data_IF_490373904546
#
_entry.id   IF_490373904546
#
_cell.length_a   1.000
_cell.length_b   1.000
_cell.length_c   1.000
_cell.angle_alpha   90.00
_cell.angle_beta   90.00
_cell.angle_gamma   90.00
#
_symmetry.space_group_name_H-M   'P 1'
#
loop_
_entity.id
_entity.type
_entity.pdbx_description
1 polymer ?
#
# COMPACT_ATOMS: atom_id res chain seq x y z
N UNK A 1 17.02 -14.76 16.06
CA UNK A 1 17.49 -15.69 15.42
C UNK A 1 17.66 -13.90 14.38
N UNK A 2 19.07 -14.43 14.30
CA UNK A 2 19.52 -13.34 13.12
C UNK A 2 19.26 -13.53 11.49
N UNK A 3 18.62 -13.00 11.05
CA UNK A 3 18.58 -13.21 9.53
C UNK A 3 19.71 -12.51 8.38
N UNK A 4 20.16 -11.92 9.11
CA UNK A 4 21.65 -11.56 8.23
C UNK A 4 22.93 -12.03 8.65
N UNK A 5 23.12 -13.00 9.67
CA UNK A 5 24.17 -13.68 10.03
C UNK A 5 23.15 -15.55 9.74
N UNK A 6 23.01 -16.19 8.91
CA UNK A 6 22.50 -17.32 8.86
C UNK A 6 21.67 -17.78 9.59
N UNK A 7 20.80 -17.36 10.50
CA UNK A 7 19.91 -17.68 11.81
C UNK A 7 20.50 -17.60 12.80
N UNK A 8 21.72 -17.12 12.83
CA UNK A 8 22.61 -17.31 14.43
C UNK A 8 21.36 -17.05 15.67
N UNK A 9 21.63 -17.80 16.54
CA UNK A 9 20.70 -17.27 18.10
C UNK A 9 21.34 -16.43 18.44
N UNK A 10 20.62 -14.80 18.60
CA UNK A 10 21.20 -13.80 19.63
C UNK A 10 20.67 -14.01 20.54
N UNK A 11 21.40 -13.64 21.72
CA UNK A 11 21.16 -13.67 23.16
C UNK A 11 20.26 -12.35 23.91
N UNK A 12 20.07 -11.74 24.48
CA UNK A 12 19.22 -10.45 25.17
C UNK A 12 19.92 -9.53 24.72
N UNK A 13 21.25 -9.63 25.41
CA UNK A 13 21.86 -8.82 25.00
C UNK A 13 22.79 -8.07 23.95
N UNK A 14 22.93 -9.44 22.94
CA UNK A 14 23.13 -9.22 21.76
C UNK A 14 22.22 -8.29 20.99
N UNK A 15 20.87 -8.41 21.01
CA UNK A 15 20.00 -7.93 20.46
C UNK A 15 19.82 -6.18 20.76
N UNK A 16 19.98 -5.80 22.32
CA UNK A 16 19.86 -4.63 22.84
C UNK A 16 21.21 -3.98 22.48
N UNK A 17 22.41 -4.61 21.96
CA UNK A 17 23.67 -4.13 21.41
C UNK A 17 23.45 -3.71 19.95
N UNK A 18 23.11 -4.62 19.22
CA UNK A 18 22.54 -4.21 17.51
C UNK A 18 21.54 -3.21 17.86
N UNK A 19 20.52 -3.08 18.30
CA UNK A 19 19.93 -1.34 18.80
C UNK A 19 20.07 -0.49 19.03
N UNK A 20 21.35 -0.59 19.80
CA UNK A 20 22.01 0.46 20.44
C UNK A 20 22.59 0.88 19.06
N UNK A 21 23.27 -0.32 18.43
CA UNK A 21 24.33 0.28 17.31
C UNK A 21 23.68 1.00 15.99
N UNK A 22 22.32 0.88 16.11
CA UNK A 22 21.58 1.07 14.74
C UNK A 22 20.91 2.76 15.32
N UNK A 23 21.33 3.27 16.43
CA UNK A 23 20.88 4.77 17.22
C UNK A 23 19.71 4.75 17.61
N UNK A 24 19.27 3.56 18.43
CA UNK A 24 17.70 3.11 18.81
C UNK A 24 17.94 3.16 20.56
N UNK A 25 16.95 3.37 21.39
CA UNK A 25 17.24 2.78 22.76
C UNK A 25 16.35 1.84 22.86
N UNK A 26 17.19 0.36 23.24
CA UNK A 26 16.79 -0.42 23.75
C UNK A 26 15.20 -0.54 24.18
N UNK A 27 13.94 -0.87 23.42
CA UNK A 27 12.57 -0.59 23.87
C UNK A 27 12.24 -1.90 24.05
N UNK A 28 11.17 -2.25 24.64
CA UNK A 28 10.85 -3.31 25.06
C UNK A 28 10.03 -4.25 23.96
N UNK A 29 9.54 -3.13 22.79
CA UNK A 29 8.53 -3.10 21.88
C UNK A 29 9.15 -3.51 20.13
N UNK A 30 10.76 -3.39 20.33
CA UNK A 30 11.88 -4.26 19.61
C UNK A 30 11.81 -5.48 19.70
N UNK A 31 11.64 -6.17 20.57
CA UNK A 31 11.57 -7.61 21.25
C UNK A 31 10.24 -8.60 20.99
N UNK A 32 9.29 -7.23 20.64
CA UNK A 32 8.27 -8.08 20.50
C UNK A 32 8.17 -8.54 18.92
N UNK A 33 7.69 -9.84 19.22
CA UNK A 33 7.70 -11.33 18.54
C UNK A 33 6.25 -10.49 16.91
N UNK A 34 6.44 -10.50 15.46
CA UNK A 34 5.61 -10.19 14.33
C UNK A 34 5.26 -11.19 14.20
N UNK A 35 3.66 -11.24 13.20
CA UNK A 35 3.53 -11.76 12.38
C UNK A 35 3.74 -12.10 11.19
N UNK A 36 3.68 -13.30 10.77
CA UNK A 36 4.01 -13.22 9.23
C UNK A 36 3.57 -12.43 8.62
N UNK A 37 1.75 -12.06 8.39
CA UNK A 37 1.52 -11.15 7.79
C UNK A 37 2.29 -9.79 7.83
N UNK A 38 2.54 -9.23 9.64
CA UNK A 38 3.41 -8.39 9.70
C UNK A 38 4.58 -7.74 9.05
N UNK A 39 5.19 -9.26 8.69
CA UNK A 39 6.17 -9.14 7.95
C UNK A 39 6.90 -8.85 6.53
N UNK A 40 5.67 -9.67 5.79
CA UNK A 40 5.25 -9.08 4.87
C UNK A 40 4.88 -8.19 4.48
N UNK A 41 4.39 -7.72 4.85
CA UNK A 41 3.58 -5.71 5.07
C UNK A 41 5.05 -5.13 5.05
N UNK A 42 5.79 -4.92 6.11
CA UNK A 42 6.83 -4.10 6.31
C UNK A 42 7.62 -4.37 5.09
N UNK A 43 7.74 -5.76 4.84
CA UNK A 43 8.78 -5.79 3.44
C UNK A 43 8.19 -5.17 2.28
N UNK A 44 6.94 -5.70 1.66
CA UNK A 44 6.29 -4.72 0.58
C UNK A 44 5.72 -3.18 0.79
N UNK A 45 6.05 -2.64 2.12
CA UNK A 45 6.20 -0.96 2.15
C UNK A 45 7.16 -0.62 2.02
N UNK A 46 8.49 -1.29 1.95
CA UNK A 46 10.09 -1.17 1.61
C UNK A 46 10.27 -1.05 0.10
N UNK A 47 9.39 -2.45 -0.58
CA UNK A 47 9.29 -2.26 -1.63
C UNK A 47 8.66 -1.38 -2.15
N UNK A 48 7.70 -1.27 -2.00
CA UNK A 48 6.72 0.05 -2.58
C UNK A 48 7.28 1.35 -2.49
N UNK A 49 7.75 1.74 -1.13
CA UNK A 49 8.52 3.31 -1.15
C UNK A 49 9.88 3.13 -2.26
N UNK A 50 10.80 1.99 -2.77
CA UNK A 50 11.90 2.02 -3.29
C UNK A 50 10.89 1.86 -4.68
N UNK A 51 10.05 1.22 -5.33
CA UNK A 51 9.50 1.69 -6.27
C UNK A 51 8.72 3.26 -6.71
N UNK A 52 8.17 3.73 -5.52
CA UNK A 52 8.09 5.34 -5.56
C UNK A 52 8.97 6.30 -6.08
N UNK A 53 10.09 6.14 -5.27
CA UNK A 53 11.47 6.43 -5.40
C UNK A 53 11.87 6.65 -6.95
N UNK A 54 11.65 5.43 -7.48
CA UNK A 54 12.42 5.24 -8.92
C UNK A 54 11.02 5.73 -9.74
N UNK A 55 10.11 5.85 -10.02
CA UNK A 55 8.87 6.16 -10.62
C UNK A 55 8.47 5.05 -11.53
N UNK A 56 8.64 3.81 -10.70
CA UNK A 56 7.84 2.46 -11.62
C UNK A 56 6.44 2.04 -10.94
N UNK A 57 5.62 2.83 -11.85
CA UNK A 57 4.57 2.43 -11.73
C UNK A 57 3.64 1.23 -12.09
N UNK A 58 4.42 0.40 -12.79
CA UNK A 58 3.79 -0.93 -12.65
C UNK A 58 4.26 -1.54 -10.91
N UNK A 59 5.53 -1.87 -10.96
CA UNK A 59 5.82 -2.32 -9.53
C UNK A 59 4.94 -1.47 -8.38
N UNK A 60 5.00 -0.36 -8.31
CA UNK A 60 4.25 0.57 -7.40
C UNK A 60 2.73 0.16 -7.46
N UNK A 61 1.51 -0.26 -8.79
CA UNK A 61 0.55 -0.97 -8.39
C UNK A 61 0.68 -2.18 -8.32
N UNK A 62 1.50 -3.34 -8.66
CA UNK A 62 1.99 -4.60 -8.05
C UNK A 62 2.14 -4.65 -6.99
N UNK A 63 2.65 -3.99 -6.23
CA UNK A 63 2.64 -3.96 -4.44
C UNK A 63 1.14 -3.52 -3.85
N UNK A 64 1.19 -2.57 -4.75
CA UNK A 64 -1.06 -1.93 -3.72
C UNK A 64 -1.93 -3.00 -4.38
N UNK A 65 -1.53 -3.69 -5.32
CA UNK A 65 -2.13 -4.89 -5.61
C UNK A 65 -2.30 -6.28 -4.50
N UNK A 66 -1.13 -6.41 -3.57
CA UNK A 66 -0.61 -7.05 -2.75
C UNK A 66 -1.55 -6.66 -1.51
N UNK A 67 -0.96 -4.97 -1.09
CA UNK A 67 -1.07 -5.30 -0.08
C UNK A 67 -2.60 -4.46 0.32
N UNK A 68 -3.29 -4.30 -0.55
CA UNK A 68 -4.56 -3.92 -0.21
C UNK A 68 -5.45 -5.06 0.20
N UNK A 69 -5.88 -6.22 0.18
CA UNK A 69 -6.06 -7.64 0.42
C UNK A 69 -5.20 -8.35 1.73
N UNK A 70 -4.18 -7.87 2.06
CA UNK A 70 -3.07 -7.98 2.74
C UNK A 70 -3.76 -7.46 4.45
N UNK A 71 -4.10 -6.15 3.93
CA UNK A 71 -4.02 -5.41 4.99
C UNK A 71 -5.90 -4.69 4.26
N UNK A 72 -6.87 -5.04 4.75
CA UNK A 72 -8.12 -4.71 3.74
C UNK A 72 -8.80 -3.36 4.28
N UNK A 73 -8.83 -3.22 5.71
CA UNK A 73 -8.86 -2.32 6.26
C UNK A 73 -8.34 -0.72 6.01
N UNK A 74 -6.78 -0.88 6.02
CA UNK A 74 -6.38 0.51 5.61
C UNK A 74 -6.41 0.90 4.24
N UNK A 75 -7.39 2.24 5.22
CA UNK A 75 -7.82 3.36 3.69
C UNK A 75 -6.56 3.85 2.93
N UNK A 76 -5.31 3.80 3.42
CA UNK A 76 -4.11 4.41 2.58
C UNK A 76 -3.53 3.63 1.60
N UNK A 77 -3.59 2.46 1.74
CA UNK A 77 -3.52 1.14 0.66
C UNK A 77 -4.18 1.33 -0.74
N UNK A 78 -5.77 1.22 -0.35
CA UNK A 78 -6.85 1.64 -0.87
C UNK A 78 -6.64 3.16 -1.80
N UNK A 79 -6.81 3.98 -1.17
CA UNK A 79 -5.94 5.56 -1.44
C UNK A 79 -5.37 5.49 -2.78
N UNK A 80 -4.14 4.93 -2.19
CA UNK A 80 -2.35 5.09 -3.37
C UNK A 80 -2.85 3.91 -4.48
N UNK A 81 -3.62 2.96 -4.49
CA UNK A 81 -4.47 2.23 -5.37
C UNK A 81 -5.52 2.62 -6.53
N UNK A 82 -6.20 3.64 -5.55
CA UNK A 82 -7.09 3.64 -6.40
C UNK A 82 -6.22 5.29 -7.32
N UNK A 83 -5.56 6.17 -6.78
CA UNK A 83 -4.82 7.22 -7.82
C UNK A 83 -3.59 6.90 -8.56
N UNK A 84 -2.91 5.30 -8.62
CA UNK A 84 -2.26 4.63 -9.30
C UNK A 84 -3.14 3.82 -10.65
N UNK A 85 -4.36 4.01 -10.72
CA UNK A 85 -5.37 3.18 -11.24
C UNK A 85 -5.54 3.93 -12.24
N UNK A 86 -6.13 5.29 -11.49
CA UNK A 86 -6.66 6.47 -12.33
C UNK A 86 -5.66 7.08 -13.15
N UNK A 87 -4.30 7.42 -12.61
CA UNK A 87 -3.47 8.08 -13.37
C UNK A 87 -3.20 6.93 -14.66
N UNK A 88 -2.61 5.62 -14.84
CA UNK A 88 -2.42 4.45 -15.38
C UNK A 88 -3.91 3.87 -16.08
N UNK A 89 -4.76 4.86 -16.30
CA UNK A 89 -6.26 4.60 -17.14
C UNK A 89 -6.51 3.31 -16.62
N UNK A 90 -6.87 2.46 -15.74
CA UNK A 90 -7.54 1.76 -15.28
C UNK A 90 -8.39 1.98 -14.33
N UNK A 91 -9.22 2.57 -15.22
CA UNK A 91 -10.66 3.52 -15.15
C UNK A 91 -11.36 2.22 -13.54
N UNK A 92 -11.85 1.22 -14.27
CA UNK A 92 -12.89 0.24 -13.86
C UNK A 92 -12.67 0.02 -12.45
N UNK A 93 -10.92 -0.47 -12.34
CA UNK A 93 -10.78 -1.15 -11.06
C UNK A 93 -10.01 0.34 -10.29
N UNK A 94 -10.02 1.66 -10.70
CA UNK A 94 -10.24 2.84 -9.34
C UNK A 94 -11.64 3.19 -9.73
N UNK A 95 -12.69 2.87 -9.63
CA UNK A 95 -13.91 3.39 -9.57
C UNK A 95 -13.77 2.01 -8.43
N UNK A 96 -14.06 0.85 -8.59
CA UNK A 96 -13.87 -0.28 -7.61
C UNK A 96 -13.63 0.68 -6.20
N UNK A 97 -11.62 0.80 -6.45
CA UNK A 97 -11.52 1.46 -4.90
C UNK A 97 -12.42 2.54 -4.44
N UNK A 98 -13.30 3.52 -5.33
CA UNK A 98 -13.74 4.74 -4.87
C UNK A 98 -15.43 4.02 -4.30
N UNK A 99 -15.68 2.97 -4.81
CA UNK A 99 -16.65 2.43 -4.32
C UNK A 99 -16.56 1.74 -2.71
N UNK A 100 -15.37 1.78 -2.95
CA UNK A 100 -14.93 0.90 -1.59
C UNK A 100 -14.75 1.99 -0.42
N UNK A 101 -14.22 3.06 -0.78
CA UNK A 101 -14.32 4.46 0.23
C UNK A 101 -15.71 4.96 0.63
N UNK A 102 -16.53 4.80 -0.47
CA UNK A 102 -18.03 5.36 -0.51
C UNK A 102 -18.64 4.57 0.64
N UNK A 103 -18.70 3.10 0.33
CA UNK A 103 -19.45 2.02 1.59
C UNK A 103 -18.79 2.29 3.07
N UNK A 104 -17.29 1.82 2.91
CA UNK A 104 -16.76 1.80 4.32
C UNK A 104 -16.61 3.46 4.92
N UNK A 105 -17.10 4.35 4.41
CA UNK A 105 -16.75 6.13 4.61
C UNK A 105 -15.57 6.27 6.01
N UNK A 106 -14.32 5.68 6.00
CA UNK A 106 -13.35 5.99 7.11
C UNK A 106 -13.03 7.15 7.34
N UNK A 107 -12.96 7.34 8.68
CA UNK A 107 -12.79 8.82 9.10
C UNK A 107 -11.46 9.86 8.38
N UNK A 108 -12.19 11.47 8.28
CA UNK A 108 -11.74 12.26 7.61
C UNK A 108 -11.66 11.81 5.82
N UNK A 109 -12.54 10.92 5.78
CA UNK A 109 -12.93 10.95 3.93
C UNK A 109 -13.92 12.11 3.88
N UNK A 110 -14.06 12.66 2.94
CA UNK A 110 -15.09 13.51 2.15
C UNK A 110 -15.79 12.86 0.93
N UNK A 111 -16.94 12.68 1.26
CA UNK A 111 -17.56 11.70 0.58
C UNK A 111 -18.59 12.19 -0.99
N UNK A 112 -18.57 13.60 -0.70
CA UNK A 112 -18.79 14.83 -1.57
C UNK A 112 -17.47 14.67 -2.91
N UNK A 113 -16.66 14.65 -2.02
CA UNK A 113 -15.00 14.52 -3.32
C UNK A 113 -15.21 13.30 -3.94
N UNK A 114 -15.99 12.31 -2.83
CA UNK A 114 -15.40 10.71 -3.69
C UNK A 114 -16.54 10.93 -4.84
N UNK A 115 -17.92 11.28 -4.66
CA UNK A 115 -18.91 11.07 -5.63
C UNK A 115 -18.30 11.78 -7.07
N UNK A 116 -17.78 13.24 -6.44
CA UNK A 116 -17.02 13.58 -7.43
C UNK A 116 -16.32 13.19 -8.46
N UNK A 117 -15.43 12.50 -7.79
CA UNK A 117 -13.99 11.61 -8.26
C UNK A 117 -14.83 10.38 -8.84
N UNK A 118 -15.50 9.69 -8.74
CA UNK A 118 -16.02 8.77 -9.42
C UNK A 118 -16.86 9.15 -10.52
N UNK A 119 -17.65 9.63 -10.17
CA UNK A 119 -18.59 10.67 -11.44
C UNK A 119 -17.14 10.97 -12.83
N UNK A 120 -16.41 11.84 -12.38
CA UNK A 120 -15.04 11.58 -13.90
C UNK A 120 -14.63 10.60 -14.39
N UNK A 121 -13.86 9.81 -13.03
CA UNK A 121 -13.58 8.48 -13.76
C UNK A 121 -14.92 7.78 -14.68
N UNK A 122 -16.23 7.92 -14.31
CA UNK A 122 -16.67 7.32 -15.20
C UNK A 122 -17.30 7.71 -16.74
N UNK A 123 -17.28 9.23 -16.77
CA UNK A 123 -16.99 10.30 -17.44
C UNK A 123 -15.87 9.44 -18.73
N UNK A 124 -14.93 9.62 -17.95
CA UNK A 124 -13.51 9.24 -18.69
C UNK A 124 -13.64 8.07 -19.69
N UNK A 125 -13.97 6.69 -18.70
CA UNK A 125 -13.86 5.75 -19.35
C UNK A 125 -15.25 5.43 -20.48
N UNK A 126 -16.87 6.42 -20.21
CA UNK A 126 -17.73 6.37 -21.47
C UNK A 126 -16.79 7.34 -22.77
N UNK A 127 -16.41 7.97 -22.69
CA UNK A 127 -15.29 8.90 -23.56
C UNK A 127 -14.35 8.08 -24.33
N UNK A 128 -13.48 7.43 -23.82
CA UNK A 128 -13.00 6.10 -24.41
C UNK A 128 -13.23 4.84 -25.03
N UNK A 129 -14.52 4.79 -24.27
CA UNK A 129 -15.61 3.60 -25.73
C UNK A 129 -15.92 4.24 -26.24
N UNK A 130 -16.71 5.34 -26.52
CA UNK A 130 -16.99 5.96 -27.83
C UNK A 130 -16.39 6.50 -28.45
N UNK A 131 -14.76 6.67 -28.16
CA UNK A 131 -13.85 7.32 -29.21
C UNK A 131 -13.33 5.76 -29.81
N UNK A 132 -13.39 4.57 -29.35
CA UNK A 132 -13.13 3.23 -29.48
C UNK A 132 -13.94 2.48 -30.39
N UNK A 133 -15.23 2.78 -30.46
CA UNK A 133 -16.00 2.25 -31.42
C UNK A 133 -16.22 3.11 -32.82
N UNK A 134 -15.66 4.27 -32.74
CA UNK A 134 -15.46 5.12 -34.22
C UNK A 134 -14.66 4.49 -34.89
N UNK A 135 -13.70 4.00 -34.66
CA UNK A 135 -12.46 2.92 -35.81
C UNK A 135 -13.08 1.71 -36.29
#
# INVERSE_FOLDING_TARGET
>A
IDPFHRGNRLSGEDVEELIREAGYPPLPQFLTARSEVQIIERMLNNLLGLAEADRDDRRVLSYLEILVPLAPDDPDYHRKRLEMRARTGRLDLAIEDANWFIDHNPPGVDLDRLYQLRSMLEQQKADLESTGNAN
#
